data_IF_253595056696
#
_entry.id   IF_253595056696
#
_cell.length_a   1.000
_cell.length_b   1.000
_cell.length_c   1.000
_cell.angle_alpha   90.00
_cell.angle_beta   90.00
_cell.angle_gamma   90.00
#
_symmetry.space_group_name_H-M   'P 1'
#
loop_
_entity.id
_entity.type
_entity.pdbx_description
1 polymer ?
#
# COMPACT_ATOMS: atom_id res chain seq x y z
N UNK A 1 -18.90 16.20 21.40
CA UNK A 1 -18.67 15.95 20.69
C UNK A 1 -18.36 15.39 19.58
N UNK A 2 -18.66 14.85 19.82
CA UNK A 2 -18.60 13.94 19.35
C UNK A 2 -17.39 13.68 18.64
N UNK A 3 -16.79 12.76 18.04
CA UNK A 3 -15.66 12.74 17.89
C UNK A 3 -15.12 13.29 16.66
N UNK A 4 -14.14 13.73 16.60
CA UNK A 4 -13.81 14.02 15.09
C UNK A 4 -13.33 13.03 14.27
N UNK A 5 -13.48 13.52 13.37
CA UNK A 5 -13.24 12.01 12.39
C UNK A 5 -11.88 12.09 12.14
N UNK A 6 -10.89 11.29 12.05
CA UNK A 6 -9.70 11.49 11.41
C UNK A 6 -9.36 12.24 10.16
N UNK A 7 -8.54 12.70 9.85
CA UNK A 7 -8.57 12.87 8.30
C UNK A 7 -7.75 11.90 7.40
N UNK A 8 -8.40 11.83 6.29
CA UNK A 8 -8.01 10.52 5.13
C UNK A 8 -7.53 11.46 3.99
N UNK A 9 -6.76 10.66 3.60
CA UNK A 9 -6.42 11.40 2.08
C UNK A 9 -7.51 10.96 1.04
N UNK A 10 -7.75 12.12 0.13
CA UNK A 10 -8.71 12.03 -0.81
C UNK A 10 -8.84 11.55 -1.70
N UNK A 11 -8.21 11.07 -2.55
CA UNK A 11 -7.54 9.92 -3.07
C UNK A 11 -7.00 8.65 -3.08
N UNK A 12 -6.76 8.02 -1.73
CA UNK A 12 -5.84 7.11 -1.00
C UNK A 12 -6.72 5.47 -2.29
N UNK A 13 -8.38 5.38 -1.99
CA UNK A 13 -8.93 4.84 -2.78
C UNK A 13 -8.29 4.54 -4.06
N UNK A 14 -9.05 5.92 -5.19
CA UNK A 14 -8.45 5.51 -6.58
C UNK A 14 -6.73 5.28 -6.84
N UNK A 15 -5.67 5.50 -5.88
CA UNK A 15 -4.49 5.36 -6.16
C UNK A 15 -4.51 3.94 -5.29
N UNK A 16 -4.78 3.67 -4.72
CA UNK A 16 -4.52 2.06 -4.52
C UNK A 16 -5.40 1.32 -5.69
N UNK A 17 -6.29 1.67 -6.59
CA UNK A 17 -7.34 0.92 -7.44
C UNK A 17 -6.21 1.20 -8.59
N UNK A 18 -5.34 2.50 -9.10
CA UNK A 18 -4.05 2.49 -9.99
C UNK A 18 -3.23 1.88 -9.95
N UNK A 19 -2.61 1.78 -8.81
CA UNK A 19 -1.73 0.61 -8.58
C UNK A 19 -2.04 -0.81 -8.39
N UNK A 20 -3.27 -1.74 -8.48
CA UNK A 20 -3.71 -2.29 -8.95
C UNK A 20 -3.89 -2.55 -10.48
N UNK A 21 -4.12 -1.76 -11.18
CA UNK A 21 -4.28 -1.89 -12.45
C UNK A 21 -2.83 -1.67 -13.02
N UNK A 22 -1.69 -0.96 -12.91
CA UNK A 22 -0.80 -1.11 -13.33
C UNK A 22 -0.11 -2.30 -12.97
N UNK A 23 -0.20 -3.03 -11.69
CA UNK A 23 0.11 -4.13 -11.70
C UNK A 23 -0.10 -5.78 -12.50
N UNK A 24 -1.75 -4.96 -13.18
CA UNK A 24 -2.28 -6.04 -13.62
C UNK A 24 -3.02 -7.06 -13.29
N UNK A 25 -2.89 -6.68 -11.61
CA UNK A 25 -3.88 -7.69 -11.20
C UNK A 25 -5.30 -7.20 -10.60
N UNK A 26 -6.32 -8.47 -10.70
CA UNK A 26 -7.13 -8.79 -10.20
C UNK A 26 -7.18 -8.25 -8.26
N UNK A 27 -8.21 -8.20 -8.24
CA UNK A 27 -8.69 -7.92 -6.64
C UNK A 27 -7.36 -9.12 -5.55
N UNK A 28 -8.45 -10.27 -6.46
CA UNK A 28 -8.16 -11.36 -5.53
C UNK A 28 -6.86 -11.81 -5.86
N UNK A 29 -5.86 -11.28 -6.90
CA UNK A 29 -4.77 -11.28 -6.79
C UNK A 29 -3.68 -10.99 -6.07
N UNK A 30 -3.82 -9.47 -5.98
CA UNK A 30 -3.77 -8.27 -5.04
C UNK A 30 -4.07 -8.74 -3.39
N UNK A 31 -4.76 -9.63 -2.81
CA UNK A 31 -4.94 -9.57 -1.74
C UNK A 31 -4.33 -10.53 -1.34
N UNK A 32 -3.84 -11.97 -1.96
CA UNK A 32 -2.65 -12.84 -1.96
C UNK A 32 -1.43 -12.36 -2.05
N UNK A 33 -1.20 -11.47 -2.74
CA UNK A 33 -0.03 -10.71 -3.23
C UNK A 33 0.37 -9.99 -1.56
N UNK A 34 -0.47 -9.12 -1.29
CA UNK A 34 -0.13 -8.24 -0.12
C UNK A 34 -0.22 -9.12 0.91
N UNK A 35 -0.49 -10.32 0.98
CA UNK A 35 -0.38 -11.53 2.30
C UNK A 35 -1.49 -10.57 3.49
N UNK A 36 -2.46 -10.48 2.95
CA UNK A 36 -3.40 -9.60 4.10
C UNK A 36 -3.59 -11.19 5.03
N UNK A 37 -3.88 -10.64 6.16
CA UNK A 37 -4.37 -11.57 7.44
C UNK A 37 -5.63 -12.05 6.74
N UNK A 38 -5.87 -13.27 7.92
CA UNK A 38 -7.24 -14.14 7.43
C UNK A 38 -8.89 -13.15 7.85
N UNK A 39 -8.88 -12.76 8.92
CA UNK A 39 -9.56 -11.43 9.42
C UNK A 39 -9.89 -10.71 8.43
N UNK A 40 -9.36 -10.42 7.56
CA UNK A 40 -9.65 -10.08 6.56
C UNK A 40 -10.79 -10.29 5.34
N UNK A 41 -11.80 -10.06 5.11
CA UNK A 41 -13.02 -10.46 4.27
C UNK A 41 -12.83 -10.65 2.82
N UNK A 42 -13.43 -11.40 1.99
CA UNK A 42 -13.34 -11.18 0.82
C UNK A 42 -13.68 -9.87 0.47
N UNK A 43 -13.11 -9.30 -0.83
CA UNK A 43 -14.11 -7.97 -1.26
C UNK A 43 -13.15 -6.99 -0.28
N UNK A 44 -12.25 -6.74 0.41
CA UNK A 44 -11.96 -6.12 1.66
C UNK A 44 -10.84 -4.52 0.41
N UNK A 45 -10.13 -5.46 -0.67
CA UNK A 45 -9.23 -4.75 -1.48
C UNK A 45 -10.28 -3.85 -2.51
N UNK A 46 -12.07 -3.89 -2.33
CA UNK A 46 -12.53 -3.64 -3.32
C UNK A 46 -13.38 -2.36 -2.34
N UNK A 47 -13.05 -2.50 -1.25
CA UNK A 47 -13.81 -1.56 -0.25
C UNK A 47 -12.75 -0.56 -0.07
N UNK A 48 -11.57 -1.26 0.61
CA UNK A 48 -10.24 0.13 0.02
C UNK A 48 -10.23 0.92 -1.12
N UNK A 49 -10.71 0.45 -2.33
CA UNK A 49 -10.76 0.56 -3.55
C UNK A 49 -11.83 2.03 -3.43
N UNK A 50 -12.87 1.62 -3.10
CA UNK A 50 -13.89 2.64 -2.96
C UNK A 50 -13.89 3.47 -1.82
N UNK A 51 -12.98 3.57 -1.07
CA UNK A 51 -12.84 4.37 0.27
C UNK A 51 -14.13 3.99 1.00
N UNK A 52 -14.53 2.73 1.26
CA UNK A 52 -15.54 2.29 2.57
C UNK A 52 -15.00 1.92 3.46
N UNK A 53 -13.77 1.50 3.31
CA UNK A 53 -12.94 1.15 4.79
C UNK A 53 -11.76 1.62 4.53
N UNK A 54 -10.90 1.99 5.38
CA UNK A 54 -9.34 3.01 5.34
C UNK A 54 -8.34 1.49 5.37
N UNK A 55 -7.77 1.56 5.10
CA UNK A 55 -6.64 0.65 4.98
C UNK A 55 -5.90 0.74 6.30
N UNK A 56 -5.73 -0.45 7.19
CA UNK A 56 -4.49 0.00 8.24
C UNK A 56 -2.68 0.08 7.33
N UNK A 57 -2.24 0.83 8.29
CA UNK A 57 -0.86 1.50 8.09
C UNK A 57 -0.05 0.22 7.71
N UNK A 58 0.13 -1.07 7.61
CA UNK A 58 0.88 -2.32 7.17
C UNK A 58 0.28 -2.94 5.75
N UNK A 59 -1.13 -2.46 5.48
CA UNK A 59 -1.30 -2.77 4.46
C UNK A 59 -1.24 -2.12 3.31
N UNK A 60 -0.61 -0.53 3.70
CA UNK A 60 -0.47 0.50 2.81
C UNK A 60 0.47 0.50 2.52
N UNK A 61 1.83 -0.18 3.74
CA UNK A 61 3.17 -0.36 3.46
C UNK A 61 3.05 -1.34 2.05
N UNK A 62 2.25 -2.54 2.34
CA UNK A 62 2.35 -3.73 1.35
C UNK A 62 2.27 -3.55 0.55
N UNK A 63 0.89 -2.51 -0.72
CA UNK A 63 0.78 -1.60 -1.46
C UNK A 63 2.33 -1.05 -2.17
N UNK A 64 2.62 -0.25 -1.07
CA UNK A 64 4.06 0.69 -1.34
C UNK A 64 4.77 -0.71 -1.59
N UNK A 65 5.13 -1.55 -1.07
CA UNK A 65 6.37 -2.24 -1.39
C UNK A 65 6.40 -3.24 -2.90
N UNK A 66 4.76 -4.00 -3.15
CA UNK A 66 4.70 -4.42 -4.11
C UNK A 66 4.79 -3.57 -5.73
N UNK A 67 4.01 -2.18 -5.47
CA UNK A 67 4.73 -1.02 -6.09
C UNK A 67 6.12 -0.72 -6.39
N UNK A 68 6.12 -0.49 -5.39
CA UNK A 68 7.97 -0.06 -5.44
C UNK A 68 8.34 0.88 -5.43
N UNK A 69 7.12 1.98 -4.36
CA UNK A 69 7.40 3.12 -4.54
C UNK A 69 7.64 3.44 -2.72
N UNK A 70 7.23 5.04 -2.23
CA UNK A 70 7.38 4.64 -1.07
C UNK A 70 5.79 5.59 -0.77
N UNK A 71 6.13 4.91 1.06
CA UNK A 71 4.26 5.05 0.94
C UNK A 71 3.95 6.62 1.01
N UNK A 72 4.51 7.39 1.22
CA UNK A 72 4.17 8.96 0.85
C UNK A 72 3.72 9.16 -0.39
N UNK A 73 4.35 8.44 -1.31
CA UNK A 73 3.20 8.50 -2.97
C UNK A 73 1.83 8.30 -3.27
N UNK A 74 1.68 7.48 -1.99
CA UNK A 74 0.21 6.94 -1.72
C UNK A 74 -0.52 7.91 -0.87
N UNK A 75 -0.29 8.02 0.08
CA UNK A 75 -0.91 8.80 0.97
C UNK A 75 -1.11 10.09 0.72
N UNK A 76 -0.02 10.89 0.47
CA UNK A 76 0.01 12.53 0.32
C UNK A 76 -0.32 12.72 -0.95
N UNK A 77 -1.86 13.12 -0.85
CA UNK A 77 -2.59 13.95 -1.90
C UNK A 77 -1.76 14.75 -2.95
N UNK A 78 -0.59 15.44 -2.86
CA UNK A 78 -0.33 16.15 -3.66
C UNK A 78 0.47 15.73 -4.63
N UNK A 79 1.12 14.33 -4.09
CA UNK A 79 2.01 13.70 -4.67
C UNK A 79 1.48 13.05 -5.90
N UNK A 80 1.12 12.42 -7.23
CA UNK A 80 0.14 11.23 -7.93
C UNK A 80 1.25 9.85 -8.08
N UNK A 81 0.85 8.47 -8.14
CA UNK A 81 1.50 7.21 -8.70
C UNK A 81 1.55 7.92 -9.91
N UNK A 82 3.10 7.56 -9.98
CA UNK A 82 3.73 7.36 -11.34
C UNK A 82 2.56 6.32 -12.54
N UNK A 83 2.85 6.78 -13.90
CA UNK A 83 1.71 5.81 -14.78
C UNK A 83 2.81 4.62 -15.06
N UNK A 84 4.12 4.35 -14.79
CA UNK A 84 4.77 3.03 -14.98
C UNK A 84 5.42 2.71 -13.58
N UNK A 85 5.07 1.83 -12.71
CA UNK A 85 5.46 1.81 -11.47
C UNK A 85 6.78 0.46 -11.39
N UNK A 86 7.95 1.32 -10.70
CA UNK A 86 9.48 0.47 -10.60
C UNK A 86 8.95 -0.66 -10.72
N UNK A 87 7.91 -1.35 -9.80
CA UNK A 87 8.23 -2.82 -9.11
C UNK A 87 9.30 -2.79 -8.09
N UNK A 88 10.63 -2.50 -8.32
CA UNK A 88 11.30 -3.06 -7.46
C UNK A 88 11.38 -1.65 -6.52
N UNK A 89 11.65 -2.50 -4.93
CA UNK A 89 11.46 -1.64 -4.03
C UNK A 89 12.55 0.12 -4.05
N UNK A 90 12.40 1.27 -3.56
CA UNK A 90 13.56 2.14 -3.95
C UNK A 90 14.04 1.97 -2.79
N UNK A 91 14.39 1.33 -1.91
CA UNK A 91 15.52 0.55 -0.96
C UNK A 91 15.36 -1.05 -0.36
N UNK A 92 16.22 -1.39 0.02
CA UNK A 92 16.53 -2.53 0.16
C UNK A 92 15.52 -3.02 1.83
N UNK A 93 15.02 -4.03 1.39
CA UNK A 93 13.88 -4.50 2.67
C UNK A 93 14.79 -4.85 3.78
N UNK A 94 14.67 -5.41 4.74
CA UNK A 94 15.70 -5.36 6.01
C UNK A 94 15.90 -6.53 5.73
N UNK A 95 15.48 -7.40 5.34
CA UNK A 95 16.03 -9.02 5.21
C UNK A 95 16.95 -9.10 3.95
N UNK A 96 16.94 -8.36 3.29
CA UNK A 96 18.29 -8.58 2.43
C UNK A 96 19.46 -8.23 2.46
N UNK A 97 19.39 -6.95 4.03
CA UNK A 97 20.88 -6.76 4.66
C UNK A 97 21.70 -7.50 4.56
N UNK A 98 22.30 -7.80 4.22
CA UNK A 98 23.51 -9.40 4.88
C UNK A 98 24.04 -9.62 6.09
N UNK A 99 24.25 -8.04 6.54
CA UNK A 99 25.06 -7.84 8.13
C UNK A 99 24.01 -7.13 8.85
N UNK A 100 24.15 -7.58 10.16
CA UNK A 100 23.37 -6.36 11.07
C UNK A 100 24.00 -4.88 11.03
N UNK A 101 22.92 -4.46 10.32
CA UNK A 101 22.70 -3.23 10.57
C UNK A 101 24.19 -2.34 11.19
N UNK A 102 24.01 -2.90 11.97
CA UNK A 102 24.45 -2.33 12.83
C UNK A 102 25.97 -2.82 13.02
N UNK A 103 25.62 -3.09 13.11
CA UNK A 103 27.01 -3.83 13.08
C UNK A 103 27.56 -2.91 12.57
N UNK A 104 27.00 -2.39 13.00
CA UNK A 104 27.78 -2.11 12.61
C UNK A 104 28.07 -1.71 13.15
N UNK A 105 28.30 -2.04 13.64
CA UNK A 105 28.69 -2.04 13.36
C UNK A 105 29.30 -2.10 13.66
#
# INVERSE_FOLDING_TARGET
MGTRRRKRPKHLGAKLRQIRDALGLSQAQLARRLRLPKEFKRGIISNFENDDREPPLFVLLAYAREAGICLEVIVDDAINIPPKLPVTPPHKPLESIKRPINTTA
#
